data_IF_114309218867
#
_entry.id   IF_114309218867
#
_cell.length_a   1.000
_cell.length_b   1.000
_cell.length_c   1.000
_cell.angle_alpha   90.00
_cell.angle_beta   90.00
_cell.angle_gamma   90.00
#
_symmetry.space_group_name_H-M   'P 1'
#
loop_
_entity.id
_entity.type
_entity.pdbx_description
1 polymer ?
#
# COMPACT_ATOMS: atom_id res chain seq x y z
N UNK A 1 10.18 21.66 -4.01
CA UNK A 1 9.84 20.15 -4.20
C UNK A 1 8.41 20.16 -3.30
N UNK A 2 7.58 20.47 -3.85
CA UNK A 2 6.31 20.14 -3.05
C UNK A 2 6.71 18.24 -3.12
N UNK A 3 6.64 17.91 -1.68
CA UNK A 3 6.20 16.63 -1.56
C UNK A 3 5.18 16.17 -1.42
N UNK A 4 4.49 15.55 -2.41
CA UNK A 4 2.86 15.44 -2.28
C UNK A 4 2.92 13.88 -1.76
N UNK A 5 2.86 14.30 -0.53
CA UNK A 5 2.85 12.87 0.64
C UNK A 5 1.16 12.56 0.34
N UNK A 6 1.30 11.33 -0.56
CA UNK A 6 -0.18 10.77 -0.52
C UNK A 6 -0.42 10.60 1.11
N UNK A 7 -2.18 10.83 1.26
CA UNK A 7 -2.04 10.73 2.73
C UNK A 7 -1.68 9.23 3.09
N UNK A 8 -1.52 8.46 2.18
CA UNK A 8 -0.81 6.67 2.80
C UNK A 8 0.63 7.00 3.63
N UNK A 9 1.06 7.82 2.94
CA UNK A 9 2.41 8.37 3.29
C UNK A 9 2.92 9.25 4.39
N UNK A 10 1.80 9.88 4.58
CA UNK A 10 1.68 10.83 6.10
C UNK A 10 1.24 9.94 7.06
N UNK A 11 0.28 9.13 6.88
CA UNK A 11 0.26 8.32 8.12
C UNK A 11 0.95 7.33 8.16
N UNK A 12 1.83 6.76 6.77
CA UNK A 12 2.88 5.54 7.52
C UNK A 12 4.24 6.33 8.12
N UNK A 13 4.30 7.56 7.42
CA UNK A 13 5.62 8.54 8.18
C UNK A 13 5.41 8.36 9.87
N UNK A 14 4.56 8.64 10.28
CA UNK A 14 3.51 8.55 11.62
C UNK A 14 3.57 7.61 12.41
N UNK A 15 3.27 6.09 11.73
CA UNK A 15 3.44 5.13 12.01
C UNK A 15 4.86 4.43 12.35
N UNK A 16 5.81 4.54 11.46
CA UNK A 16 7.19 4.27 11.06
C UNK A 16 7.93 4.83 12.38
N UNK A 17 7.43 6.33 12.41
CA UNK A 17 7.87 7.27 14.01
C UNK A 17 7.44 7.07 15.66
N UNK A 18 6.36 6.26 15.65
CA UNK A 18 5.71 5.32 16.29
C UNK A 18 6.12 4.14 17.05
N UNK A 19 6.87 3.50 15.98
CA UNK A 19 7.17 2.33 16.12
C UNK A 19 8.60 2.63 16.45
N UNK A 20 9.70 3.11 16.18
CA UNK A 20 10.78 3.99 16.53
C UNK A 20 10.74 4.08 18.19
N UNK A 21 10.00 4.93 18.59
CA UNK A 21 9.46 5.71 19.76
C UNK A 21 8.87 4.50 20.76
N UNK A 22 8.01 3.50 20.67
CA UNK A 22 7.78 2.39 21.24
C UNK A 22 8.99 1.38 21.94
N UNK A 23 9.89 0.96 20.68
CA UNK A 23 10.74 0.52 20.65
C UNK A 23 12.03 0.89 21.57
N UNK A 24 12.22 2.23 21.31
CA UNK A 24 12.86 2.56 22.81
C UNK A 24 12.16 2.66 24.14
N UNK A 25 11.13 3.08 24.09
CA UNK A 25 10.48 3.12 25.15
C UNK A 25 10.31 1.87 26.13
N UNK A 26 10.43 0.25 25.22
CA UNK A 26 10.57 -0.93 25.54
C UNK A 26 12.04 -1.25 26.12
N UNK A 27 12.72 -0.73 25.51
CA UNK A 27 14.25 -0.36 25.87
C UNK A 27 14.93 0.12 26.96
N UNK A 28 14.32 1.32 27.31
CA UNK A 28 14.54 2.17 28.28
C UNK A 28 13.84 1.94 29.84
N UNK A 29 12.12 0.91 29.76
CA UNK A 29 11.59 0.44 30.54
C UNK A 29 12.13 -0.49 31.15
N UNK A 30 13.20 -0.66 31.14
CA UNK A 30 13.77 -2.24 31.49
C UNK A 30 13.67 -3.53 30.46
N UNK A 31 13.51 -3.30 28.93
CA UNK A 31 13.77 -4.11 28.42
C UNK A 31 11.80 -4.81 28.86
N UNK A 32 10.95 -4.43 28.84
CA UNK A 32 9.64 -4.80 28.91
C UNK A 32 9.26 -5.51 27.53
N UNK A 33 9.26 -6.59 27.41
CA UNK A 33 8.81 -7.71 26.58
C UNK A 33 7.43 -7.70 25.97
N UNK A 34 6.82 -6.78 26.87
CA UNK A 34 5.34 -6.29 26.22
C UNK A 34 5.39 -5.40 24.87
N UNK A 35 6.28 -4.21 25.72
CA UNK A 35 7.06 -2.66 24.80
C UNK A 35 7.58 -3.06 23.39
N UNK A 36 8.47 -4.45 23.69
CA UNK A 36 9.59 -5.16 22.60
C UNK A 36 8.67 -5.02 21.35
N UNK A 37 7.44 -6.36 21.99
CA UNK A 37 6.61 -7.13 21.18
C UNK A 37 6.07 -5.65 19.79
N UNK A 38 5.42 -5.36 20.94
CA UNK A 38 4.43 -4.27 19.90
C UNK A 38 4.78 -3.31 19.43
N UNK A 39 6.43 -3.20 19.42
CA UNK A 39 7.29 -1.91 19.09
C UNK A 39 7.49 -2.78 17.66
N UNK A 40 7.84 -4.44 17.34
CA UNK A 40 8.29 -5.22 16.51
C UNK A 40 6.95 -5.29 15.51
N UNK A 41 5.24 -5.17 16.03
CA UNK A 41 4.08 -5.17 15.22
C UNK A 41 4.11 -3.38 14.76
N UNK A 42 4.42 -2.72 15.66
CA UNK A 42 4.33 -1.33 14.66
C UNK A 42 5.14 -0.86 13.88
N UNK A 43 6.40 -1.22 13.68
CA UNK A 43 7.11 -1.22 13.07
C UNK A 43 7.27 -1.95 11.63
N UNK A 44 6.65 -3.50 11.70
CA UNK A 44 6.24 -3.97 10.30
C UNK A 44 4.77 -3.46 9.83
N UNK A 45 3.83 -2.89 10.45
CA UNK A 45 2.50 -2.50 9.99
C UNK A 45 2.72 -0.90 9.60
N UNK A 46 3.61 -0.48 10.11
CA UNK A 46 4.22 1.02 9.66
C UNK A 46 4.91 1.19 8.31
N UNK A 47 5.54 -0.25 7.74
CA UNK A 47 6.68 -0.59 6.92
C UNK A 47 5.48 -0.88 5.91
N UNK A 48 4.37 -1.86 6.08
CA UNK A 48 3.58 -2.65 5.65
C UNK A 48 2.49 -1.53 4.87
N UNK A 49 2.34 -1.00 5.75
CA UNK A 49 1.35 0.38 4.91
C UNK A 49 2.11 1.71 4.21
N UNK A 50 3.22 2.21 4.23
CA UNK A 50 4.29 2.58 3.89
C UNK A 50 4.31 2.20 1.76
N UNK A 51 4.95 0.78 1.69
CA UNK A 51 4.85 -0.22 1.25
C UNK A 51 3.98 -0.24 0.07
N UNK A 52 2.55 -0.49 0.55
CA UNK A 52 1.40 -0.11 -0.27
C UNK A 52 0.24 -1.46 -0.31
N UNK A 53 -0.48 -1.44 1.25
CA UNK A 53 -1.76 -1.94 1.18
C UNK A 53 -2.64 -1.49 0.13
N UNK A 54 -2.93 -0.14 -0.43
CA UNK A 54 -3.61 0.41 -1.47
C UNK A 54 -3.66 -0.78 -2.69
N UNK A 55 -2.25 -0.97 -3.44
CA UNK A 55 -2.32 -1.54 -4.35
C UNK A 55 -3.10 -2.78 -4.68
N UNK A 56 -2.74 -3.89 -3.36
CA UNK A 56 -3.36 -5.22 -3.04
C UNK A 56 -5.00 -4.96 -3.27
N UNK A 57 -5.90 -3.90 -3.07
CA UNK A 57 -6.94 -3.62 -2.72
C UNK A 57 -7.16 -2.91 -4.32
N UNK A 58 -6.47 -2.91 -4.55
CA UNK A 58 -6.96 -2.02 -6.23
C UNK A 58 -6.91 -3.33 -7.18
N UNK A 59 -5.88 -4.23 -6.53
CA UNK A 59 -5.85 -5.36 -7.87
C UNK A 59 -7.31 -6.45 -7.14
N UNK A 60 -7.48 -5.83 -5.90
CA UNK A 60 -8.50 -7.35 -5.16
C UNK A 60 -9.77 -6.29 -6.20
N UNK A 61 -10.23 -5.17 -5.80
CA UNK A 61 -11.27 -4.75 -6.41
C UNK A 61 -12.06 -5.07 -8.06
N UNK A 62 -9.94 -5.11 -8.75
CA UNK A 62 -10.58 -5.22 -10.15
C UNK A 62 -10.47 -6.94 -10.19
N UNK A 63 -11.27 -7.75 -9.44
CA UNK A 63 -11.82 -8.85 -9.59
C UNK A 63 -12.88 -9.08 -10.16
N UNK A 64 -13.07 -8.55 -11.16
CA UNK A 64 -14.27 -8.70 -12.52
C UNK A 64 -14.03 -8.69 -13.60
N UNK A 65 -12.70 -9.36 -13.51
CA UNK A 65 -12.95 -10.16 -15.05
C UNK A 65 -12.42 -11.65 -14.72
N UNK A 66 -13.77 -12.34 -15.12
CA UNK A 66 -14.13 -13.55 -15.57
C UNK A 66 -14.00 -14.14 -16.43
N UNK A 67 -13.47 -13.96 -16.96
CA UNK A 67 -12.96 -13.85 -18.83
C UNK A 67 -11.06 -14.13 -19.09
N UNK A 68 -10.59 -15.15 -18.44
CA UNK A 68 -10.03 -15.79 -19.29
C UNK A 68 -10.93 -16.81 -20.44
N UNK A 69 -10.47 -16.89 -21.28
CA UNK A 69 -11.14 -17.64 -22.49
C UNK A 69 -9.62 -16.81 -23.75
N UNK A 70 -9.09 -17.99 -24.13
CA UNK A 70 -7.75 -18.21 -24.93
C UNK A 70 -7.94 -17.61 -26.27
N UNK A 71 -6.82 -17.45 -26.93
CA UNK A 71 -7.02 -16.14 -27.88
C UNK A 71 -8.13 -16.88 -29.56
N UNK A 72 -9.09 -15.92 -29.52
CA UNK A 72 -9.32 -16.27 -30.88
C UNK A 72 -9.16 -15.22 -31.50
N UNK A 73 -8.08 -15.09 -32.65
CA UNK A 73 -7.84 -14.52 -33.84
C UNK A 73 -8.93 -13.65 -34.47
N UNK A 74 -9.66 -12.73 -34.49
CA UNK A 74 -10.34 -11.96 -35.16
C UNK A 74 -9.81 -10.39 -35.33
N UNK A 75 -8.96 -9.81 -36.61
CA UNK A 75 -8.93 -8.63 -36.88
C UNK A 75 -9.97 -8.81 -37.90
N UNK A 76 -10.85 -7.75 -37.89
CA UNK A 76 -11.33 -6.38 -39.28
C UNK A 76 -11.03 -5.43 -38.64
N UNK A 77 -10.11 -4.63 -39.10
CA UNK A 77 -10.89 -3.23 -39.02
C UNK A 77 -12.35 -2.67 -39.34
N UNK A 78 -12.40 -1.52 -39.28
CA UNK A 78 -12.18 -0.38 -39.81
C UNK A 78 -11.84 0.79 -38.73
N UNK A 79 -10.90 2.12 -39.71
CA UNK A 79 -10.48 3.34 -39.01
C UNK A 79 -12.03 4.14 -38.59
N UNK A 80 -11.54 5.40 -38.44
CA UNK A 80 -12.60 6.38 -38.15
C UNK A 80 -13.09 6.26 -36.97
N UNK A 81 -13.99 7.20 -35.78
CA UNK A 81 -13.83 8.71 -35.85
C UNK A 81 -13.53 9.52 -35.00
N UNK A 82 -12.94 10.70 -35.04
CA UNK A 82 -12.78 11.75 -34.31
C UNK A 82 -14.07 12.45 -34.79
N UNK A 83 -14.52 13.60 -34.18
CA UNK A 83 -14.44 14.11 -32.51
C UNK A 83 -15.64 14.47 -32.24
N UNK A 84 -15.85 14.76 -30.55
CA UNK A 84 -16.94 14.85 -29.88
C UNK A 84 -16.14 15.98 -28.50
N UNK A 85 -16.41 16.42 -27.92
CA UNK A 85 -16.81 18.25 -28.31
C UNK A 85 -16.17 19.20 -27.47
#
# INVERSE_FOLDING_TARGET
MAYEITEQKKIGIGLIGFGIFFSLLGVILFFDRGLLALGNIFWLTGVAILLGWRSTLKLFTNQAYYKVGDPEELNPGPCESKPQA
#
